data_IF_581081184475
#
_entry.id   IF_581081184475
#
_cell.length_a   1.000
_cell.length_b   1.000
_cell.length_c   1.000
_cell.angle_alpha   90.00
_cell.angle_beta   90.00
_cell.angle_gamma   90.00
#
_symmetry.space_group_name_H-M   'P 1'
#
loop_
_entity.id
_entity.type
_entity.pdbx_description
1 polymer ?
#
# COMPACT_ATOMS: atom_id res chain seq x y z
N UNK A 1 26.90 0.49 2.92
CA UNK A 1 26.29 -0.20 1.19
C UNK A 1 26.14 1.17 0.67
N UNK A 2 26.42 1.12 -0.83
CA UNK A 2 27.14 2.43 -1.04
C UNK A 2 25.45 2.02 -2.16
N UNK A 3 24.54 3.46 -2.83
CA UNK A 3 22.83 3.38 -3.58
C UNK A 3 23.36 2.50 -4.50
N UNK A 4 24.10 2.27 -5.64
CA UNK A 4 24.65 0.68 -6.56
C UNK A 4 24.21 -0.39 -6.19
N UNK A 5 24.56 -0.90 -4.45
CA UNK A 5 24.30 -1.94 -4.15
C UNK A 5 22.95 -2.32 -4.39
N UNK A 6 21.90 -1.63 -4.01
CA UNK A 6 20.42 -1.84 -3.68
C UNK A 6 19.83 -2.10 -5.05
N UNK A 7 20.14 -2.09 -5.76
CA UNK A 7 19.66 -1.38 -7.44
C UNK A 7 20.04 -3.63 -7.85
N UNK A 8 21.14 -4.06 -7.31
CA UNK A 8 21.12 -5.45 -7.49
C UNK A 8 19.91 -6.52 -6.20
N UNK A 9 18.85 -5.68 -5.49
CA UNK A 9 18.15 -6.79 -4.75
C UNK A 9 17.06 -6.60 -5.15
N UNK A 10 16.65 -5.51 -5.93
CA UNK A 10 15.18 -6.05 -6.63
C UNK A 10 15.05 -6.01 -8.66
N UNK A 11 16.39 -6.63 -8.94
CA UNK A 11 17.04 -6.62 -10.17
C UNK A 11 15.73 -6.57 -11.72
N UNK A 12 14.26 -7.19 -11.23
CA UNK A 12 13.09 -6.94 -11.97
C UNK A 12 12.33 -5.66 -11.78
N UNK A 13 12.91 -4.51 -11.21
CA UNK A 13 12.33 -3.80 -10.94
C UNK A 13 12.78 -2.56 -11.52
N UNK A 14 13.96 -2.50 -11.51
CA UNK A 14 15.38 -1.51 -11.73
C UNK A 14 14.60 -0.69 -13.11
N UNK A 15 14.85 0.60 -12.98
CA UNK A 15 13.55 1.32 -13.65
C UNK A 15 12.25 1.07 -13.65
N UNK A 16 11.45 0.16 -13.63
CA UNK A 16 10.49 0.03 -13.70
C UNK A 16 9.03 0.02 -12.67
N UNK A 17 9.41 0.85 -11.72
CA UNK A 17 8.53 1.29 -10.51
C UNK A 17 7.65 2.65 -11.13
N UNK A 18 6.73 2.11 -10.49
CA UNK A 18 5.19 3.47 -11.28
C UNK A 18 5.15 4.08 -9.90
N UNK A 19 4.40 5.42 -10.25
CA UNK A 19 3.84 6.12 -8.78
C UNK A 19 2.83 5.35 -8.31
N UNK A 20 2.55 5.26 -7.25
CA UNK A 20 1.43 4.34 -6.43
C UNK A 20 0.06 5.02 -6.27
N UNK A 21 -0.24 6.32 -7.09
CA UNK A 21 -1.29 6.96 -7.44
C UNK A 21 -1.73 7.31 -8.81
N UNK A 22 -3.15 7.46 -9.23
CA UNK A 22 -3.31 7.81 -10.83
C UNK A 22 -2.97 8.93 -11.33
N UNK A 23 -3.44 10.00 -10.23
CA UNK A 23 -2.55 11.02 -10.34
C UNK A 23 -1.67 11.36 -9.87
N UNK A 24 -0.67 12.46 -9.95
CA UNK A 24 0.12 13.09 -9.46
C UNK A 24 -0.36 14.31 -8.23
N UNK A 25 -0.25 14.21 -6.86
CA UNK A 25 -0.68 14.59 -5.84
C UNK A 25 0.49 14.82 -4.85
N UNK A 26 0.26 16.05 -4.54
CA UNK A 26 1.37 16.45 -3.44
C UNK A 26 1.45 15.44 -2.04
N UNK A 27 2.52 15.29 -1.73
CA UNK A 27 2.73 14.99 -0.78
C UNK A 27 2.29 15.82 0.75
N UNK A 28 1.52 14.72 1.53
CA UNK A 28 0.96 15.76 2.81
C UNK A 28 1.88 14.75 4.32
N UNK A 29 2.62 13.82 4.12
CA UNK A 29 3.41 13.28 4.59
C UNK A 29 4.53 12.54 4.32
N UNK A 30 6.02 13.06 4.75
CA UNK A 30 6.84 12.30 3.67
C UNK A 30 7.67 10.94 4.41
N UNK A 31 8.22 10.20 4.02
CA UNK A 31 8.81 9.17 4.60
C UNK A 31 9.75 9.77 5.75
N UNK A 32 10.03 8.93 6.62
CA UNK A 32 10.86 9.48 8.37
C UNK A 32 10.50 11.37 8.17
N UNK A 33 9.26 11.18 8.16
CA UNK A 33 8.65 12.58 8.85
C UNK A 33 8.62 12.07 10.39
N UNK A 34 9.10 13.28 11.02
CA UNK A 34 9.00 13.12 12.64
C UNK A 34 7.79 13.43 12.76
N UNK A 35 7.21 12.44 13.37
CA UNK A 35 5.44 12.54 14.54
C UNK A 35 5.66 12.35 15.90
N UNK A 36 5.24 12.79 16.78
CA UNK A 36 5.25 12.48 17.99
C UNK A 36 6.07 12.17 18.69
N UNK A 37 5.18 10.52 18.61
CA UNK A 37 6.30 9.51 19.00
C UNK A 37 6.73 8.34 17.93
N UNK A 38 7.00 9.05 16.78
CA UNK A 38 7.68 8.15 15.48
C UNK A 38 7.98 9.02 14.58
N UNK A 39 8.72 7.91 13.53
CA UNK A 39 9.10 8.27 12.44
C UNK A 39 7.74 7.49 10.74
N UNK A 40 7.69 8.69 10.34
CA UNK A 40 6.79 8.41 9.66
C UNK A 40 7.01 6.97 8.84
N UNK A 41 6.63 5.81 8.81
CA UNK A 41 7.35 4.75 7.89
C UNK A 41 6.59 4.90 6.38
N UNK A 42 6.35 5.49 5.63
CA UNK A 42 5.72 5.72 4.51
C UNK A 42 5.56 7.24 3.55
N UNK A 43 4.12 6.85 2.53
CA UNK A 43 4.97 8.81 2.07
C UNK A 43 3.10 8.83 1.86
N UNK A 44 1.76 9.55 2.72
CA UNK A 44 1.16 9.97 2.30
C UNK A 44 0.61 10.71 1.05
N UNK A 45 -0.40 10.93 0.90
CA UNK A 45 -0.32 11.69 -0.95
C UNK A 45 -1.77 12.36 -0.49
N UNK A 46 -1.85 13.52 -0.56
CA UNK A 46 -3.41 13.90 -1.01
C UNK A 46 -4.17 13.46 -1.37
N UNK A 47 -5.53 13.25 -1.30
CA UNK A 47 -7.04 13.15 -2.24
C UNK A 47 -7.90 14.02 -1.85
N UNK A 48 -7.38 15.18 -1.50
CA UNK A 48 -7.98 16.35 -1.56
C UNK A 48 -9.73 16.44 -0.90
N UNK A 49 -9.71 15.45 0.55
CA UNK A 49 -11.16 15.40 0.95
C UNK A 49 -12.07 14.27 0.11
N UNK A 50 -11.61 13.90 -0.40
CA UNK A 50 -12.20 13.02 -1.48
C UNK A 50 -11.84 11.32 -0.93
N UNK A 51 -12.36 10.23 -1.21
CA UNK A 51 -12.51 8.81 -1.21
C UNK A 51 -12.10 8.54 -2.63
N UNK A 52 -11.41 7.26 -2.84
CA UNK A 52 -11.84 6.05 -3.95
C UNK A 52 -10.80 6.87 -5.13
N UNK A 53 -10.07 7.47 -4.31
CA UNK A 53 -8.71 7.48 -5.50
C UNK A 53 -8.02 6.52 -6.15
N UNK A 54 -7.75 6.05 -7.25
CA UNK A 54 -7.00 4.52 -7.31
C UNK A 54 -5.63 4.43 -6.96
N UNK A 55 -5.54 3.89 -6.17
CA UNK A 55 -3.79 3.29 -5.29
C UNK A 55 -3.86 2.03 -6.45
N UNK A 56 -2.52 2.60 -6.95
CA UNK A 56 -1.90 1.93 -8.57
C UNK A 56 -0.40 1.23 -7.84
N UNK A 57 -0.89 0.08 -8.14
CA UNK A 57 0.50 -1.03 -7.54
C UNK A 57 1.80 -0.67 -8.24
N UNK A 58 2.82 -0.18 -7.42
CA UNK A 58 3.92 0.10 -8.48
C UNK A 58 4.71 -0.71 -8.94
N UNK A 59 5.07 -1.92 -8.67
CA UNK A 59 5.44 -3.37 -9.50
C UNK A 59 4.29 -4.53 -9.66
N UNK A 60 4.76 -5.49 -10.67
CA UNK A 60 4.05 -6.22 -10.67
C UNK A 60 4.49 -7.39 -9.11
N UNK A 61 3.16 -8.13 -8.60
CA UNK A 61 3.46 -8.99 -8.02
C UNK A 61 2.34 -9.80 -7.31
N UNK A 62 3.07 -10.78 -5.93
CA UNK A 62 1.12 -11.15 -5.50
C UNK A 62 0.49 -10.27 -3.87
N UNK A 63 -0.43 -10.20 -3.52
CA UNK A 63 -1.16 -9.98 -2.77
C UNK A 63 -0.45 -10.61 -1.39
N UNK A 64 0.47 -10.46 -0.65
CA UNK A 64 0.72 -11.12 0.54
C UNK A 64 0.18 -10.67 1.43
N UNK A 65 -0.89 -10.23 1.84
CA UNK A 65 -1.94 -10.12 3.20
C UNK A 65 -3.12 -9.23 2.74
N UNK A 66 -4.21 -8.85 2.97
CA UNK A 66 -5.05 -7.84 3.17
C UNK A 66 -5.63 -7.71 4.86
N UNK A 67 -5.60 -6.49 5.17
CA UNK A 67 -5.70 -6.43 6.69
C UNK A 67 -6.81 -5.74 6.87
N UNK A 68 -7.86 -5.56 7.66
CA UNK A 68 -8.70 -4.20 8.20
C UNK A 68 -8.65 -4.37 9.93
N UNK A 69 -8.63 -2.67 10.16
CA UNK A 69 -8.60 -2.49 11.86
C UNK A 69 -9.37 -1.35 11.73
N UNK A 70 -10.08 -0.83 12.80
CA UNK A 70 -10.49 0.56 13.38
C UNK A 70 -9.25 1.03 13.54
N UNK A 71 -8.10 0.80 13.98
CA UNK A 71 -6.75 1.48 14.60
C UNK A 71 -6.02 1.20 13.72
N UNK A 72 -4.61 1.89 13.66
CA UNK A 72 -3.49 2.02 13.04
C UNK A 72 -3.68 2.07 11.17
N UNK A 73 -3.31 1.13 10.35
CA UNK A 73 -3.60 1.42 8.89
C UNK A 73 -5.05 1.57 8.06
N UNK A 74 -5.88 1.22 8.79
CA UNK A 74 -7.24 0.72 8.42
C UNK A 74 -7.39 -0.32 7.30
N UNK A 75 -8.09 -0.27 6.69
CA UNK A 75 -8.19 -1.51 5.65
C UNK A 75 -6.99 -1.14 4.95
N UNK A 76 -5.82 -2.21 4.67
CA UNK A 76 -4.91 -2.13 4.14
C UNK A 76 -3.98 -3.60 3.31
N UNK A 77 -3.33 -3.67 2.28
CA UNK A 77 -2.92 -4.48 1.33
C UNK A 77 -1.63 -4.30 1.42
N UNK A 78 -0.86 -5.80 1.23
CA UNK A 78 0.80 -5.80 0.97
C UNK A 78 0.69 -6.31 -0.37
N UNK A 79 1.83 -6.13 -0.85
CA UNK A 79 1.90 -5.99 -2.04
C UNK A 79 3.57 -6.72 -2.27
N UNK A 80 4.20 -8.07 -2.27
CA UNK A 80 5.32 -8.53 -2.71
C UNK A 80 5.36 -8.60 -3.78
N UNK A 81 7.06 -8.12 -4.32
CA UNK A 81 7.57 -8.51 -6.05
C UNK A 81 8.22 -9.60 -5.79
N UNK A 82 8.81 -10.35 -6.97
CA UNK A 82 9.49 -11.89 -7.02
C UNK A 82 10.21 -11.92 -6.09
N UNK A 83 11.19 -10.85 -6.27
CA UNK A 83 12.81 -10.32 -5.28
C UNK A 83 12.55 -9.73 -3.74
N UNK A 84 10.96 -9.99 -3.50
CA UNK A 84 10.69 -9.62 -2.01
C UNK A 84 10.37 -8.40 -1.39
N UNK A 85 10.90 -7.28 -2.56
CA UNK A 85 10.10 -5.84 -2.02
C UNK A 85 8.85 -6.02 -1.75
N UNK A 86 8.50 -5.10 -0.58
CA UNK A 86 7.45 -4.88 -0.21
C UNK A 86 6.27 -3.51 -0.10
N UNK A 87 5.18 -3.36 -0.84
CA UNK A 87 4.59 -2.34 -0.71
C UNK A 87 3.68 -2.17 0.05
N UNK A 88 2.97 -1.43 0.68
CA UNK A 88 2.11 -1.78 1.67
C UNK A 88 0.81 -0.14 1.39
N UNK A 89 -0.14 -0.90 1.00
CA UNK A 89 -1.50 0.53 0.42
C UNK A 89 -1.77 0.77 2.18
N UNK A 90 -2.71 1.74 2.85
CA UNK A 90 -2.78 2.19 3.87
C UNK A 90 -4.11 2.98 3.55
N UNK A 91 -5.03 3.17 4.78
CA UNK A 91 -6.04 3.87 4.73
C UNK A 91 -6.94 3.96 3.57
N UNK A 92 -7.11 2.12 2.48
CA UNK A 92 -7.62 2.42 1.69
C UNK A 92 -9.30 2.15 1.85
N UNK A 93 -10.26 2.86 0.65
CA UNK A 93 -11.16 3.09 1.38
C UNK A 93 -12.40 1.92 1.07
N UNK A 94 -11.63 0.81 0.06
CA UNK A 94 -12.53 -0.84 -0.51
C UNK A 94 -11.25 -1.13 -1.21
N UNK A 95 -11.52 -2.63 -1.32
CA UNK A 95 -10.00 -3.51 -2.43
C UNK A 95 -10.90 -3.54 -4.21
N UNK A 96 -12.04 -2.44 -4.44
CA UNK A 96 -13.06 -2.74 -6.04
C UNK A 96 -11.26 -2.09 -6.97
N UNK A 97 -11.17 -3.09 -7.69
CA UNK A 97 -10.25 -2.88 -9.19
C UNK A 97 -10.73 -3.76 -10.39
N UNK A 98 -9.25 -3.78 -10.64
CA UNK A 98 -9.22 -5.16 -11.86
C UNK A 98 -9.65 -6.43 -11.34
N UNK A 99 -8.74 -6.72 -9.88
CA UNK A 99 -9.13 -7.84 -9.32
C UNK A 99 -10.62 -8.18 -8.06
N UNK A 100 -12.05 -8.51 -9.20
CA UNK A 100 -12.86 -8.19 -8.06
C UNK A 100 -13.15 -9.03 -6.83
N UNK A 101 -12.02 -10.32 -6.92
CA UNK A 101 -12.13 -11.11 -6.33
C UNK A 101 -11.13 -10.85 -4.71
N UNK A 102 -10.69 -9.42 -4.72
CA UNK A 102 -9.66 -9.28 -3.49
C UNK A 102 -11.12 -8.12 -2.61
N UNK A 103 -11.64 -7.97 -3.02
CA UNK A 103 -13.08 -7.19 -2.54
C UNK A 103 -13.85 -8.34 -2.49
N UNK A 104 -14.09 -9.07 -3.14
CA UNK A 104 -14.87 -10.47 -2.24
C UNK A 104 -14.18 -11.12 -1.36
N UNK A 105 -13.16 -10.88 -1.41
CA UNK A 105 -12.68 -11.66 0.03
C UNK A 105 -12.13 -10.81 1.56
N UNK A 106 -12.25 -9.84 1.19
CA UNK A 106 -12.16 -8.66 1.81
C UNK A 106 -13.83 -8.36 2.91
N UNK A 107 -14.92 -8.67 2.33
CA UNK A 107 -16.17 -8.41 2.68
C UNK A 107 -16.42 -10.24 3.13
N UNK A 108 -15.66 -11.06 2.74
CA UNK A 108 -15.80 -12.13 3.60
C UNK A 108 -15.36 -12.44 5.01
N UNK A 109 -13.98 -11.93 4.77
CA UNK A 109 -13.38 -11.75 6.38
C UNK A 109 -13.74 -11.04 6.80
N UNK A 110 -14.24 -9.41 6.34
CA UNK A 110 -14.95 -8.87 7.22
C UNK A 110 -16.20 -9.51 8.06
N UNK A 111 -16.98 -10.07 7.17
CA UNK A 111 -18.26 -10.79 7.84
C UNK A 111 -18.09 -12.01 8.94
N UNK A 112 -16.78 -12.75 8.81
CA UNK A 112 -16.22 -13.91 9.60
C UNK A 112 -15.71 -13.43 10.60
N UNK A 113 -14.99 -12.14 10.81
CA UNK A 113 -14.06 -11.89 11.84
C UNK A 113 -14.85 -10.19 12.41
N UNK A 114 -15.73 -10.38 12.51
CA UNK A 114 -17.05 -8.98 13.51
C UNK A 114 -16.10 -7.41 12.70
N UNK A 115 -15.55 -7.83 11.31
CA UNK A 115 -14.82 -6.39 10.79
C UNK A 115 -13.53 -6.14 11.34
N UNK A 116 -13.12 -7.00 12.06
CA UNK A 116 -11.29 -6.61 12.19
C UNK A 116 -10.43 -7.89 11.49
N UNK A 117 -9.57 -8.04 10.67
CA UNK A 117 -8.50 -9.19 10.68
C UNK A 117 -7.38 -8.39 10.39
N UNK A 118 -6.57 -9.47 10.54
CA UNK A 118 -4.91 -9.01 10.71
C UNK A 118 -4.38 -9.31 9.59
#
# INVERSE_FOLDING_TARGET
>A
MKAEDRSLLFPELQGKLRFPMEIQTPVSGSFAEYRTHHLHMGADFKTFHLNGFPAIAPFDGIVESVSESPTGYGLNLMLRSSSGLRAKFAHLFNLEGVKKELENLRQALHLLNDGIFP
#
